data_IF_731061845312
#
_entry.id   IF_731061845312
#
_cell.length_a   1.000
_cell.length_b   1.000
_cell.length_c   1.000
_cell.angle_alpha   90.00
_cell.angle_beta   90.00
_cell.angle_gamma   90.00
#
_symmetry.space_group_name_H-M   'P 1'
#
loop_
_entity.id
_entity.type
_entity.pdbx_description
1 polymer ?
#
# COMPACT_ATOMS: atom_id res chain seq x y z
N UNK A 1 13.72 13.59 16.08
CA UNK A 1 13.78 14.33 15.06
C UNK A 1 12.18 14.30 14.03
N UNK A 2 11.77 15.61 13.65
CA UNK A 2 11.10 15.87 12.79
C UNK A 2 11.13 16.64 11.39
N UNK A 3 10.80 15.68 10.62
CA UNK A 3 10.81 16.10 9.22
C UNK A 3 9.24 16.38 8.63
N UNK A 4 9.26 18.07 8.04
CA UNK A 4 8.62 18.48 7.82
C UNK A 4 8.07 19.44 6.30
N UNK A 5 7.16 19.07 5.47
CA UNK A 5 6.98 20.30 4.46
C UNK A 5 5.60 20.35 4.29
N UNK A 6 5.12 20.60 2.94
CA UNK A 6 3.88 21.21 2.64
C UNK A 6 2.95 19.63 2.41
N UNK A 7 3.59 18.88 2.01
CA UNK A 7 2.62 17.56 1.29
C UNK A 7 3.32 16.41 2.77
N UNK A 8 4.54 16.43 3.89
CA UNK A 8 5.28 14.99 4.79
C UNK A 8 4.95 15.97 6.25
N UNK A 9 5.07 15.12 6.98
CA UNK A 9 4.85 15.32 8.46
C UNK A 9 5.69 14.10 9.24
N UNK A 10 6.86 13.53 9.36
CA UNK A 10 7.30 12.36 9.83
C UNK A 10 8.00 13.01 10.90
N UNK A 11 7.89 12.11 11.77
CA UNK A 11 8.17 12.33 13.08
C UNK A 11 9.11 11.11 13.60
N UNK A 12 10.77 10.73 14.03
CA UNK A 12 11.38 9.56 14.41
C UNK A 12 11.82 9.53 15.48
N UNK A 13 11.93 9.39 16.61
CA UNK A 13 13.06 8.77 17.94
C UNK A 13 14.00 9.31 17.38
N UNK A 14 14.55 9.38 18.65
CA UNK A 14 16.36 10.03 18.33
C UNK A 14 17.53 8.49 17.94
N UNK A 15 16.83 7.60 18.31
CA UNK A 15 17.59 6.31 18.21
C UNK A 15 17.48 5.27 17.65
N UNK A 16 16.30 6.27 16.21
CA UNK A 16 15.71 5.31 15.48
C UNK A 16 16.87 5.41 14.20
N UNK A 17 17.21 4.28 13.16
CA UNK A 17 17.84 4.03 11.88
C UNK A 17 16.57 4.02 11.09
N UNK A 18 16.89 5.26 9.84
CA UNK A 18 16.28 5.25 8.77
C UNK A 18 17.24 4.71 7.22
N UNK A 19 16.73 4.35 6.86
CA UNK A 19 17.35 4.02 5.06
C UNK A 19 17.08 5.16 4.45
N UNK A 20 18.46 5.90 4.33
CA UNK A 20 18.54 6.98 3.10
C UNK A 20 19.24 6.64 2.00
N UNK A 21 18.89 6.83 0.59
CA UNK A 21 20.02 7.17 -0.63
C UNK A 21 20.80 8.22 0.04
N UNK A 22 22.00 8.52 -0.56
CA UNK A 22 22.68 9.71 -0.58
C UNK A 22 22.49 9.83 -1.79
N UNK A 23 22.00 11.54 -2.01
CA UNK A 23 22.16 12.15 -3.09
C UNK A 23 23.63 12.03 -4.05
N UNK A 24 23.38 11.81 -5.25
CA UNK A 24 24.55 11.49 -5.80
C UNK A 24 24.86 13.01 -6.65
N UNK A 25 26.15 13.04 -6.52
CA UNK A 25 27.49 14.27 -6.83
C UNK A 25 28.13 13.87 -7.98
N UNK A 26 28.58 14.95 -8.41
CA UNK A 26 29.80 14.82 -9.85
C UNK A 26 30.84 15.81 -9.47
N UNK A 27 32.17 15.40 -9.00
CA UNK A 27 33.20 15.77 -8.84
C UNK A 27 34.35 15.63 -9.50
N UNK A 28 35.09 16.54 -10.03
CA UNK A 28 35.79 16.22 -11.58
C UNK A 28 35.44 15.05 -12.13
N UNK A 29 34.04 15.22 -12.88
CA UNK A 29 34.00 13.67 -13.36
C UNK A 29 33.68 12.35 -12.79
N UNK A 30 34.16 12.06 -11.39
CA UNK A 30 33.37 10.96 -10.67
C UNK A 30 32.47 10.88 -10.32
N UNK A 31 31.27 10.13 -10.04
CA UNK A 31 30.56 10.06 -9.32
C UNK A 31 30.49 9.74 -7.81
N UNK A 32 29.95 10.41 -7.30
CA UNK A 32 29.81 10.08 -5.53
C UNK A 32 28.37 9.58 -5.26
N UNK A 33 28.14 9.25 -4.00
CA UNK A 33 26.80 9.19 -3.73
C UNK A 33 25.68 7.93 -4.34
N UNK A 34 24.57 7.99 -3.89
CA UNK A 34 23.69 6.84 -4.35
C UNK A 34 23.48 5.75 -4.09
N UNK A 35 24.42 5.23 -2.90
CA UNK A 35 24.21 4.38 -2.02
C UNK A 35 23.26 4.07 -1.06
N UNK A 36 22.70 3.18 -0.68
CA UNK A 36 21.45 2.98 0.18
C UNK A 36 22.02 2.75 1.24
N UNK A 37 22.05 2.86 2.38
CA UNK A 37 22.37 3.07 4.30
C UNK A 37 21.43 3.48 4.86
N UNK A 38 21.37 2.46 6.00
CA UNK A 38 21.01 2.85 7.57
C UNK A 38 21.81 4.09 7.80
N UNK A 39 21.39 4.77 8.50
CA UNK A 39 21.60 5.97 9.30
C UNK A 39 20.87 6.52 10.80
N UNK A 40 21.21 7.14 11.42
CA UNK A 40 20.69 7.10 12.11
C UNK A 40 19.81 8.29 12.17
N UNK A 41 18.62 8.80 12.88
CA UNK A 41 17.68 10.14 12.62
C UNK A 41 18.36 10.99 13.22
N UNK A 42 19.19 11.22 14.23
CA UNK A 42 20.02 12.32 13.94
C UNK A 42 20.42 12.86 13.08
N UNK A 43 21.48 11.94 12.23
CA UNK A 43 22.24 12.40 11.08
C UNK A 43 22.14 12.44 9.97
N UNK A 44 20.19 12.44 10.06
CA UNK A 44 19.71 13.25 8.83
C UNK A 44 20.08 14.95 8.70
N UNK A 45 20.26 14.75 7.16
CA UNK A 45 20.37 16.34 6.30
C UNK A 45 19.91 16.36 4.93
N UNK A 46 20.12 17.84 4.60
CA UNK A 46 19.55 18.06 2.82
C UNK A 46 20.30 17.53 1.87
N UNK A 47 21.87 16.09 1.75
CA UNK A 47 22.32 15.67 1.19
C UNK A 47 21.53 13.50 1.21
N UNK A 48 20.38 13.94 2.18
CA UNK A 48 20.23 12.84 2.36
C UNK A 48 18.48 12.58 0.97
N UNK A 49 17.76 11.36 0.65
CA UNK A 49 16.45 11.20 0.38
C UNK A 49 16.54 9.90 0.90
N UNK A 50 15.38 10.24 2.11
CA UNK A 50 14.35 9.24 2.77
C UNK A 50 13.90 7.74 2.13
N UNK A 51 14.02 6.87 1.59
CA UNK A 51 13.59 5.88 1.44
C UNK A 51 11.93 5.35 1.81
N UNK A 52 11.00 5.68 1.12
CA UNK A 52 9.78 6.02 2.04
C UNK A 52 8.65 4.83 1.25
N UNK A 53 9.08 4.39 0.26
CA UNK A 53 8.36 2.49 0.16
C UNK A 53 9.70 1.61 -0.49
N UNK A 54 9.29 0.50 -0.46
CA UNK A 54 10.49 -0.72 -0.62
C UNK A 54 8.74 -1.73 -0.98
N UNK A 55 9.56 -2.62 -2.28
CA UNK A 55 8.97 -3.62 -2.55
C UNK A 55 9.20 -4.85 -1.12
N UNK A 56 7.79 -5.66 -1.22
CA UNK A 56 7.44 -6.65 -0.54
C UNK A 56 8.60 -8.00 -0.87
N UNK A 57 9.37 -8.43 0.42
CA UNK A 57 10.01 -9.75 0.31
C UNK A 57 8.14 -11.16 0.52
N UNK A 58 8.98 -12.21 -0.23
CA UNK A 58 7.77 -13.00 -0.61
C UNK A 58 7.74 -13.71 0.69
N UNK A 59 6.46 -13.72 0.95
CA UNK A 59 5.83 -14.40 2.28
C UNK A 59 5.06 -15.46 1.95
N UNK A 60 4.71 -16.01 3.08
CA UNK A 60 3.46 -17.28 2.88
C UNK A 60 1.95 -16.34 3.11
N UNK A 61 1.10 -16.58 1.78
CA UNK A 61 0.22 -15.96 1.49
C UNK A 61 -1.43 -16.30 2.02
N UNK A 62 -2.17 -15.90 2.78
CA UNK A 62 -3.60 -16.39 2.79
C UNK A 62 -4.62 -16.52 1.85
N UNK A 63 -4.00 -16.30 0.62
CA UNK A 63 -4.95 -16.16 -0.07
C UNK A 63 -4.04 -16.19 -1.52
N UNK A 64 -4.61 -17.24 -2.43
CA UNK A 64 -3.92 -17.50 -3.61
C UNK A 64 -4.44 -16.18 -4.82
N UNK A 65 -2.82 -15.67 -5.70
CA UNK A 65 -3.17 -14.53 -6.29
C UNK A 65 -4.61 -14.47 -6.92
N UNK A 66 -5.41 -15.87 -7.70
CA UNK A 66 -6.86 -15.86 -8.21
C UNK A 66 -7.79 -15.28 -7.03
N UNK A 67 -7.62 -15.21 -5.91
CA UNK A 67 -8.08 -15.25 -4.66
C UNK A 67 -8.07 -13.78 -4.73
N UNK A 68 -6.81 -13.81 -4.82
CA UNK A 68 -6.90 -12.00 -4.10
C UNK A 68 -6.92 -11.43 -5.47
N UNK A 69 -7.17 -11.43 -6.91
CA UNK A 69 -7.72 -10.62 -7.36
C UNK A 69 -9.32 -10.52 -7.64
N UNK A 70 -9.94 -11.44 -7.00
CA UNK A 70 -11.02 -11.76 -6.87
C UNK A 70 -11.70 -11.09 -5.97
N UNK A 71 -10.79 -11.10 -4.89
CA UNK A 71 -10.95 -10.06 -3.54
C UNK A 71 -10.67 -8.30 -4.11
N UNK A 72 -9.90 -8.23 -4.90
CA UNK A 72 -9.70 -6.97 -5.59
C UNK A 72 -10.59 -6.46 -6.24
N UNK A 73 -11.29 -7.21 -7.37
CA UNK A 73 -12.53 -6.71 -8.40
C UNK A 73 -14.02 -6.93 -7.28
N UNK A 74 -13.70 -7.14 -5.95
CA UNK A 74 -15.18 -7.25 -5.45
C UNK A 74 -15.47 -5.93 -4.60
N UNK A 75 -14.26 -5.69 -4.05
CA UNK A 75 -14.28 -4.75 -3.17
C UNK A 75 -14.01 -3.38 -3.63
N UNK A 76 -13.96 -2.89 -5.20
CA UNK A 76 -13.45 -2.02 -5.92
C UNK A 76 -15.13 -1.84 -7.34
N UNK A 77 -15.28 -2.83 -7.98
CA UNK A 77 -16.37 -2.50 -9.19
C UNK A 77 -17.40 -3.73 -8.46
N UNK A 78 -17.19 -3.94 -7.56
CA UNK A 78 -18.28 -5.33 -6.88
C UNK A 78 -19.33 -4.96 -5.68
N UNK A 79 -20.12 -5.52 -5.27
CA UNK A 79 -21.47 -5.28 -4.14
C UNK A 79 -21.48 -6.66 -3.43
N UNK A 80 -21.32 -6.55 -2.39
CA UNK A 80 -21.50 -7.73 -1.65
C UNK A 80 -22.77 -8.15 -0.53
N UNK A 81 -23.27 -8.60 -0.04
CA UNK A 81 -23.94 -9.08 1.06
C UNK A 81 -24.39 -10.31 2.24
N UNK A 82 -24.28 -9.87 3.18
CA UNK A 82 -24.68 -11.26 3.65
C UNK A 82 -26.54 -12.17 3.70
N UNK A 83 -26.51 -12.98 3.33
CA UNK A 83 -28.02 -13.43 3.59
C UNK A 83 -27.80 -15.06 3.57
N UNK A 84 -28.98 -15.82 4.50
CA UNK A 84 -28.96 -17.04 4.55
C UNK A 84 -28.16 -17.62 4.90
N UNK A 85 -26.88 -16.75 6.14
CA UNK A 85 -25.96 -17.51 6.63
C UNK A 85 -24.80 -17.54 6.26
N UNK A 86 -24.61 -16.80 4.18
CA UNK A 86 -23.39 -17.11 3.47
C UNK A 86 -23.55 -15.52 2.92
N UNK A 87 -22.61 -15.08 2.21
CA UNK A 87 -22.23 -14.08 1.65
C UNK A 87 -22.77 -14.22 -0.19
N UNK A 88 -23.31 -13.36 -0.50
CA UNK A 88 -23.48 -13.26 -1.92
C UNK A 88 -22.32 -11.79 -2.61
N UNK A 89 -22.28 -11.99 -3.64
CA UNK A 89 -21.48 -10.75 -4.14
C UNK A 89 -21.66 -11.14 -5.92
N UNK A 90 -21.49 -9.70 -6.00
CA UNK A 90 -21.62 -9.45 -7.85
C UNK A 90 -20.52 -8.14 -8.40
N UNK A 91 -20.05 -8.56 -9.39
CA UNK A 91 -19.51 -7.29 -10.00
C UNK A 91 -19.79 -6.78 -11.07
N UNK A 92 -19.99 -5.67 -11.37
CA UNK A 92 -19.88 -4.57 -11.94
C UNK A 92 -19.05 -4.28 -12.99
N UNK A 93 -19.18 -4.69 -14.57
CA UNK A 93 -18.16 -4.15 -15.32
C UNK A 93 -18.80 -3.36 -16.77
N UNK A 94 -18.45 -2.69 -17.47
CA UNK A 94 -18.70 -2.60 -18.65
C UNK A 94 -18.26 -3.24 -19.67
N UNK A 95 -19.08 -3.42 -20.71
CA UNK A 95 -18.60 -4.76 -21.52
C UNK A 95 -17.32 -3.73 -22.43
N UNK A 96 -17.08 -2.53 -22.84
CA UNK A 96 -16.14 -1.71 -23.31
C UNK A 96 -14.76 -2.13 -22.42
N UNK A 97 -14.61 -2.58 -21.02
CA UNK A 97 -13.66 -2.67 -20.40
C UNK A 97 -13.03 -4.02 -20.01
N UNK A 98 -13.29 -4.40 -18.61
CA UNK A 98 -12.61 -5.86 -18.74
C UNK A 98 -13.61 -6.71 -18.37
N UNK A 99 -14.61 -6.86 -19.05
CA UNK A 99 -15.64 -7.88 -18.78
C UNK A 99 -15.30 -9.25 -18.96
N UNK A 100 -14.65 -9.74 -19.86
CA UNK A 100 -14.34 -10.84 -20.06
C UNK A 100 -13.40 -11.31 -18.77
N UNK A 101 -12.62 -10.76 -18.52
CA UNK A 101 -11.41 -11.21 -17.06
C UNK A 101 -12.68 -11.11 -15.73
N UNK A 102 -13.32 -10.52 -16.11
CA UNK A 102 -14.21 -10.00 -14.51
C UNK A 102 -15.36 -11.42 -14.78
N UNK A 103 -15.77 -11.67 -16.08
CA UNK A 103 -16.40 -13.18 -16.08
C UNK A 103 -15.50 -14.42 -15.75
N UNK A 104 -14.10 -14.61 -15.85
CA UNK A 104 -13.28 -15.30 -15.77
C UNK A 104 -12.86 -15.77 -14.73
N UNK A 105 -13.00 -14.56 -13.62
CA UNK A 105 -12.46 -14.71 -12.14
C UNK A 105 -13.36 -14.99 -11.60
N UNK A 106 -14.39 -14.19 -12.05
CA UNK A 106 -15.54 -14.46 -10.93
C UNK A 106 -16.65 -16.08 -10.95
N UNK A 107 -16.60 -16.43 -12.16
CA UNK A 107 -17.10 -17.59 -12.60
C UNK A 107 -18.71 -17.73 -12.94
N UNK A 108 -19.63 -16.91 -12.55
CA UNK A 108 -20.83 -16.66 -12.92
C UNK A 108 -20.84 -16.37 -14.34
N UNK A 109 -22.20 -16.87 -14.71
CA UNK A 109 -22.63 -16.82 -16.10
C UNK A 109 -23.08 -15.24 -15.85
N UNK A 110 -22.53 -14.19 -16.93
CA UNK A 110 -23.07 -12.54 -16.81
C UNK A 110 -24.17 -12.64 -17.14
N UNK A 111 -25.07 -11.35 -16.25
CA UNK A 111 -26.71 -11.00 -16.92
C UNK A 111 -26.69 -10.27 -18.01
N UNK A 112 -27.80 -10.33 -18.53
CA UNK A 112 -27.78 -9.12 -19.69
C UNK A 112 -27.28 -7.48 -18.97
N UNK A 113 -27.24 -6.88 -20.10
CA UNK A 113 -26.42 -5.22 -19.80
C UNK A 113 -27.68 -4.77 -19.84
N UNK A 114 -27.33 -4.21 -18.27
CA UNK A 114 -28.30 -2.61 -18.00
C UNK A 114 -29.05 -1.68 -19.42
N UNK A 115 -30.10 -1.44 -19.80
CA UNK A 115 -30.59 -0.70 -20.55
C UNK A 115 -29.93 1.17 -20.93
N UNK A 116 -29.47 1.29 -19.45
CA UNK A 116 -29.50 2.97 -19.75
C UNK A 116 -27.94 2.93 -19.29
N UNK A 117 -27.21 2.18 -18.80
CA UNK A 117 -25.37 2.13 -18.47
C UNK A 117 -25.06 1.05 -19.39
N UNK A 118 -25.69 0.37 -19.83
CA UNK A 118 -25.00 -1.13 -20.78
C UNK A 118 -23.94 -1.99 -19.81
N UNK A 119 -23.72 -1.60 -18.33
CA UNK A 119 -22.74 -2.27 -17.79
C UNK A 119 -23.49 -3.68 -17.12
N UNK A 120 -22.78 -4.46 -17.23
CA UNK A 120 -23.12 -6.33 -16.71
C UNK A 120 -22.80 -6.39 -15.40
N UNK A 121 -23.87 -7.15 -15.09
CA UNK A 121 -23.46 -7.29 -13.60
C UNK A 121 -23.10 -9.13 -13.63
N UNK A 122 -22.12 -9.61 -13.19
CA UNK A 122 -21.63 -10.82 -13.19
C UNK A 122 -21.73 -11.40 -11.35
N UNK A 123 -22.39 -12.54 -11.46
CA UNK A 123 -22.56 -13.03 -9.87
C UNK A 123 -20.84 -13.84 -9.98
N UNK A 124 -20.88 -13.99 -8.63
CA UNK A 124 -19.36 -14.48 -7.98
C UNK A 124 -19.85 -15.83 -7.72
N UNK A 125 -19.47 -16.70 -8.47
CA UNK A 125 -19.94 -18.29 -7.70
C UNK A 125 -19.11 -18.50 -6.23
N UNK A 126 -20.26 -19.59 -5.34
CA UNK A 126 -20.35 -19.53 -4.04
C UNK A 126 -18.64 -20.29 -3.43
N UNK A 127 -18.29 -21.13 -4.32
CA UNK A 127 -17.34 -21.46 -4.18
C UNK A 127 -15.79 -20.42 -4.22
N UNK A 128 -16.25 -20.09 -4.89
CA UNK A 128 -14.89 -18.64 -5.28
C UNK A 128 -15.16 -17.52 -3.67
N UNK A 129 -16.27 -17.33 -3.71
CA UNK A 129 -16.75 -16.47 -2.62
C UNK A 129 -16.40 -16.87 -1.12
N UNK A 130 -16.79 -18.48 -0.88
CA UNK A 130 -16.09 -18.81 0.46
C UNK A 130 -14.89 -18.59 0.78
N UNK A 131 -13.96 -18.52 0.16
CA UNK A 131 -12.41 -18.57 0.99
C UNK A 131 -12.35 -17.12 1.36
N UNK A 132 -13.30 -16.49 0.82
CA UNK A 132 -12.96 -14.85 0.86
C UNK A 132 -13.75 -13.83 1.82
N UNK A 133 -14.73 -15.23 2.24
CA UNK A 133 -16.26 -14.16 3.63
C UNK A 133 -14.89 -13.79 4.71
N UNK A 134 -13.92 -14.18 5.48
CA UNK A 134 -13.73 -13.75 6.64
C UNK A 134 -13.09 -12.39 5.79
N UNK A 135 -12.73 -12.03 5.16
CA UNK A 135 -12.30 -10.74 4.57
C UNK A 135 -13.40 -9.43 3.84
N UNK A 136 -14.56 -10.31 4.08
CA UNK A 136 -15.80 -9.46 3.35
C UNK A 136 -16.61 -9.35 4.40
N UNK A 137 -16.25 -8.58 5.82
CA UNK A 137 -16.39 -8.56 6.90
C UNK A 137 -16.89 -7.10 7.11
N UNK A 138 -14.95 -6.45 7.38
CA UNK A 138 -14.90 -5.53 8.24
C UNK A 138 -13.76 -4.97 7.51
N UNK A 139 -13.90 -3.13 7.52
CA UNK A 139 -12.66 -2.61 6.85
C UNK A 139 -11.05 -2.91 7.45
N UNK A 140 -10.73 -3.39 8.45
CA UNK A 140 -9.70 -3.69 9.26
C UNK A 140 -9.27 -5.24 8.90
N UNK A 141 -10.14 -6.03 8.41
CA UNK A 141 -10.18 -7.22 8.11
C UNK A 141 -9.48 -7.24 6.99
N UNK A 142 -9.54 -6.17 5.84
CA UNK A 142 -9.60 -6.37 5.01
C UNK A 142 -7.84 -5.83 4.75
N UNK A 143 -7.36 -4.80 5.25
CA UNK A 143 -6.00 -4.18 5.77
C UNK A 143 -5.56 -5.78 6.17
N UNK A 144 -5.87 -6.39 6.86
CA UNK A 144 -5.41 -7.07 7.78
C UNK A 144 -5.21 -8.40 6.72
N UNK A 145 -5.93 -8.65 5.95
CA UNK A 145 -5.82 -9.55 4.51
C UNK A 145 -4.51 -9.04 4.00
N UNK A 146 -4.14 -7.85 3.29
CA UNK A 146 -3.77 -7.39 2.10
C UNK A 146 -2.25 -7.75 3.08
N UNK A 147 -1.70 -7.41 4.17
CA UNK A 147 -1.05 -7.42 5.03
C UNK A 147 -0.03 -9.02 5.02
N UNK A 148 -0.87 -9.46 4.55
CA UNK A 148 -0.43 -11.00 4.61
C UNK A 148 -0.65 -12.48 3.41
N UNK A 149 -0.36 -11.08 2.54
CA UNK A 149 -0.26 -11.48 0.83
C UNK A 149 0.73 -11.89 0.53
N UNK A 150 1.38 -12.61 0.18
CA UNK A 150 2.23 -13.13 -1.14
C UNK A 150 2.90 -12.10 -1.85
N UNK A 151 4.01 -11.67 -2.37
CA UNK A 151 3.91 -10.58 -3.63
C UNK A 151 2.97 -11.09 -4.92
N UNK A 152 3.14 -12.16 -5.63
CA UNK A 152 2.29 -12.72 -6.28
C UNK A 152 0.42 -12.28 -5.88
N UNK A 153 0.57 -12.67 -4.82
CA UNK A 153 -0.78 -12.33 -4.32
C UNK A 153 -1.58 -10.77 -4.14
N UNK A 154 -0.24 -10.15 -3.78
CA UNK A 154 -0.75 -8.80 -3.44
C UNK A 154 -0.54 -7.96 -4.91
N UNK A 155 0.20 -8.28 -5.57
CA UNK A 155 0.45 -7.58 -7.38
C UNK A 155 -1.22 -8.04 -8.02
N UNK A 156 -1.41 -9.44 -7.98
CA UNK A 156 -3.11 -9.72 -8.51
C UNK A 156 -4.30 -8.79 -7.93
N UNK A 157 -4.02 -8.82 -6.62
CA UNK A 157 -4.80 -7.93 -5.87
C UNK A 157 -4.77 -6.46 -6.46
N UNK A 158 -3.68 -6.20 -6.60
CA UNK A 158 -3.31 -4.74 -7.04
C UNK A 158 -4.05 -3.94 -8.17
N UNK A 159 -3.42 -5.16 -9.47
CA UNK A 159 -3.90 -4.77 -10.53
C UNK A 159 -5.49 -5.08 -10.86
N UNK A 160 -6.32 -5.82 -10.15
CA UNK A 160 -7.44 -6.16 -10.05
C UNK A 160 -8.20 -4.43 -9.85
N UNK A 161 -7.66 -4.30 -8.55
CA UNK A 161 -7.99 -2.74 -8.11
C UNK A 161 -7.86 -1.83 -8.98
N UNK A 162 -6.81 -1.89 -9.73
CA UNK A 162 -6.18 -0.78 -10.36
C UNK A 162 -7.16 -0.87 -11.99
N UNK A 163 -7.25 -1.97 -11.96
CA UNK A 163 -8.22 -2.30 -13.88
C UNK A 163 -9.91 -1.88 -13.17
N UNK A 164 -9.97 -2.32 -12.25
CA UNK A 164 -11.25 -2.00 -12.08
C UNK A 164 -11.56 -0.29 -11.44
N UNK A 165 -11.03 0.30 -10.97
CA UNK A 165 -10.92 1.58 -10.51
C UNK A 165 -9.65 2.65 -10.50
N UNK A 166 -8.46 2.12 -11.69
CA UNK A 166 -7.39 2.47 -12.13
C UNK A 166 -8.11 4.09 -13.01
N UNK A 167 -7.18 5.16 -13.35
CA UNK A 167 -7.11 6.28 -14.39
C UNK A 167 -5.67 6.28 -14.66
N UNK A 168 -5.56 5.79 -15.73
CA UNK A 168 -4.61 6.55 -16.49
C UNK A 168 -4.80 6.81 -17.38
N UNK A 169 -4.68 8.85 -17.13
CA UNK A 169 -4.86 10.04 -17.75
C UNK A 169 -3.77 10.30 -18.86
N UNK A 170 -3.95 9.97 -19.94
CA UNK A 170 -3.05 10.51 -21.39
C UNK A 170 -2.56 12.40 -20.56
N UNK A 171 -1.26 12.35 -20.64
CA UNK A 171 -0.62 13.89 -19.86
C UNK A 171 -0.89 14.21 -18.90
N UNK A 172 -1.85 13.44 -17.68
CA UNK A 172 -1.26 13.26 -16.27
C UNK A 172 0.30 12.56 -15.69
N UNK A 173 0.71 13.49 -15.07
CA UNK A 173 1.84 13.12 -14.13
C UNK A 173 1.56 12.28 -13.31
N UNK A 174 1.07 10.84 -13.16
CA UNK A 174 0.84 10.05 -12.12
C UNK A 174 -0.28 9.58 -12.19
N UNK A 175 -0.75 7.74 -12.02
CA UNK A 175 -1.50 7.15 -11.83
C UNK A 175 -2.51 7.32 -10.34
N UNK A 176 -3.41 7.05 -10.60
CA UNK A 176 -5.04 7.75 -9.66
C UNK A 176 -5.46 6.10 -9.46
N UNK A 177 -6.18 5.96 -8.16
CA UNK A 177 -7.21 4.84 -8.06
C UNK A 177 -8.71 5.36 -7.21
N UNK A 178 -9.66 5.82 -8.13
CA UNK A 178 -10.20 6.67 -8.04
C UNK A 178 -12.02 5.97 -6.62
N UNK A 179 -11.16 5.82 -5.58
CA UNK A 179 -12.22 5.15 -4.76
C UNK A 179 -12.25 5.87 -3.39
N UNK A 180 -13.71 5.59 -2.84
CA UNK A 180 -14.21 6.65 -1.75
C UNK A 180 -14.25 5.94 -0.29
N UNK A 181 -14.03 4.46 -0.42
CA UNK A 181 -14.29 3.62 1.13
C UNK A 181 -12.90 3.46 1.51
N UNK A 182 -13.00 3.90 2.79
CA UNK A 182 -11.71 4.06 3.45
C UNK A 182 -10.40 3.15 3.45
N UNK A 183 -11.73 1.97 3.63
CA UNK A 183 -10.81 0.44 4.41
C UNK A 183 -9.95 -0.05 2.52
N UNK A 184 -11.26 0.12 1.92
CA UNK A 184 -10.15 -0.12 0.16
C UNK A 184 -9.29 0.67 0.18
N UNK A 185 -9.25 2.00 0.01
CA UNK A 185 -8.32 2.55 -0.09
C UNK A 185 -7.03 2.52 1.03
N UNK A 186 -7.59 2.25 1.73
CA UNK A 186 -6.08 1.95 3.13
C UNK A 186 -5.51 0.36 2.34
N UNK A 187 -6.23 -0.67 2.02
CA UNK A 187 -6.07 -1.59 1.69
C UNK A 187 -5.17 -1.38 -0.31
N UNK A 188 -5.68 -0.73 -0.71
CA UNK A 188 -4.84 -0.23 -1.64
C UNK A 188 -3.27 0.12 -1.43
N UNK A 189 -3.53 1.31 -0.64
CA UNK A 189 -2.02 2.17 -0.57
C UNK A 189 -1.26 0.81 0.54
N UNK A 190 -1.28 -0.16 0.95
CA UNK A 190 -0.56 -1.17 1.47
C UNK A 190 -0.15 -2.24 0.17
N UNK A 191 -1.06 -1.90 -0.65
CA UNK A 191 -0.70 -3.27 -1.54
C UNK A 191 0.87 -2.33 -2.62
N UNK A 192 0.23 -0.84 -2.53
CA UNK A 192 0.97 -0.14 -3.49
C UNK A 192 2.35 0.20 -2.93
N UNK A 193 2.53 0.23 -1.76
CA UNK A 193 3.77 0.16 -0.80
C UNK A 193 4.27 -0.69 -0.59
N UNK A 194 3.76 -2.28 -1.03
CA UNK A 194 4.71 -3.73 -1.18
C UNK A 194 5.18 -3.47 -2.77
N UNK A 195 4.61 -3.02 -3.32
CA UNK A 195 5.12 -2.66 -4.88
C UNK A 195 6.34 -1.48 -4.84
N UNK A 196 6.48 -0.90 -3.83
CA UNK A 196 7.50 0.03 -4.08
C UNK A 196 6.98 1.18 -4.36
N UNK A 197 5.83 1.30 -4.63
CA UNK A 197 5.12 2.54 -4.40
C UNK A 197 4.93 3.72 -3.73
N UNK A 198 4.93 4.96 -3.55
CA UNK A 198 4.45 5.90 -3.21
C UNK A 198 3.29 6.50 -3.34
N UNK A 199 1.67 6.26 -2.22
CA UNK A 199 1.04 6.79 -2.18
C UNK A 199 0.62 8.55 -1.47
N UNK A 200 -0.31 9.05 -2.08
CA UNK A 200 -1.00 10.68 -1.13
C UNK A 200 -2.27 10.56 -1.37
N UNK A 201 -3.07 10.38 -0.72
CA UNK A 201 -4.41 10.88 -0.64
C UNK A 201 -5.15 11.69 -1.10
N UNK A 202 -6.22 11.92 -1.22
CA UNK A 202 -7.27 12.91 -2.03
C UNK A 202 -8.71 12.62 -0.82
N UNK A 203 -9.67 13.50 -1.34
CA UNK A 203 -11.33 13.80 -1.16
C UNK A 203 -11.43 12.18 -1.85
N UNK A 204 -11.16 12.65 -2.86
CA UNK A 204 -11.58 11.28 -4.40
C UNK A 204 -11.41 10.16 -4.34
N UNK A 205 -10.03 9.35 -3.83
CA UNK A 205 -9.05 8.84 -4.14
C UNK A 205 -7.25 8.61 -3.75
N UNK A 206 -6.78 8.14 -4.29
CA UNK A 206 -5.46 8.03 -4.00
C UNK A 206 -4.49 8.03 -5.46
N UNK A 207 -3.17 9.20 -5.14
CA UNK A 207 -2.77 8.93 -6.34
C UNK A 207 -1.77 8.14 -5.87
N UNK A 208 -0.80 7.52 -6.79
CA UNK A 208 0.09 6.77 -6.42
C UNK A 208 1.21 7.09 -7.38
N UNK A 209 2.66 6.89 -6.97
CA UNK A 209 3.70 7.70 -7.55
C UNK A 209 5.17 6.60 -7.69
N UNK A 210 5.84 6.10 -8.59
CA UNK A 210 6.50 5.24 -8.53
C UNK A 210 7.97 5.62 -7.94
N UNK A 211 8.14 7.03 -7.36
CA UNK A 211 9.45 7.43 -6.84
C UNK A 211 9.04 7.01 -5.21
N UNK A 212 10.30 6.36 -4.72
CA UNK A 212 10.11 5.55 -3.69
C UNK A 212 10.96 6.75 -2.63
N UNK A 213 11.52 7.77 -3.35
CA UNK A 213 12.52 8.40 -2.06
C UNK A 213 11.90 9.83 -1.69
N UNK A 214 12.10 10.34 -0.67
CA UNK A 214 11.54 11.93 -0.03
C UNK A 214 13.14 12.29 -0.19
N UNK A 215 13.32 13.35 -1.23
CA UNK A 215 14.27 14.23 -0.73
C UNK A 215 14.59 15.58 0.56
N UNK A 216 14.77 15.23 1.39
CA UNK A 216 15.51 16.20 2.26
C UNK A 216 15.61 16.98 2.16
N UNK A 217 16.33 17.53 1.34
CA UNK A 217 15.83 19.51 0.99
C UNK A 217 14.65 19.80 0.70
N UNK A 218 14.02 19.26 0.52
CA UNK A 218 12.40 20.00 0.69
C UNK A 218 11.91 19.72 1.85
N UNK A 219 12.50 19.79 3.05
CA UNK A 219 11.86 19.50 4.09
C UNK A 219 12.72 20.55 5.13
N UNK A 220 11.79 21.19 6.43
CA UNK A 220 12.38 21.42 7.25
C UNK A 220 12.78 20.27 8.49
N UNK A 221 14.13 20.37 9.24
CA UNK A 221 14.30 19.08 9.60
C UNK A 221 14.68 20.06 10.99
N UNK A 222 13.86 20.08 12.14
CA UNK A 222 13.89 19.88 13.62
C UNK A 222 14.26 18.72 14.71
N UNK A 223 14.63 19.37 15.53
CA UNK A 223 15.41 18.14 16.76
C UNK A 223 14.04 17.95 17.74
N UNK A 224 12.97 18.11 16.73
CA UNK A 224 11.75 17.00 17.88
C UNK A 224 12.23 16.49 18.94
N UNK A 225 11.91 16.55 20.14
CA UNK A 225 11.94 15.55 20.97
C UNK A 225 10.46 14.66 21.03
N UNK A 226 10.00 13.64 20.48
CA UNK A 226 9.14 12.26 20.73
C UNK A 226 9.28 11.81 22.12
N UNK A 227 9.49 12.01 22.72
CA UNK A 227 8.93 11.25 24.42
C UNK A 227 7.58 10.25 23.56
N UNK A 228 7.50 9.32 24.07
CA UNK A 228 6.28 8.20 23.47
C UNK A 228 5.83 8.21 22.62
N UNK A 229 6.95 8.00 21.19
CA UNK A 229 6.17 7.77 19.22
C UNK A 229 6.44 5.99 19.55
N UNK A 230 5.02 5.16 18.90
CA UNK A 230 5.04 3.92 19.19
C UNK A 230 5.57 3.14 17.97
N UNK A 231 6.46 2.52 18.20
CA UNK A 231 7.18 1.81 16.81
C UNK A 231 7.18 0.53 16.97
N UNK A 232 6.40 -0.24 16.46
CA UNK A 232 6.04 -1.43 16.60
C UNK A 232 7.89 -1.88 15.87
N UNK A 233 8.66 -3.30 16.27
CA UNK A 233 9.37 -3.63 15.73
C UNK A 233 9.18 -5.10 15.42
N UNK A 234 9.22 -5.01 14.08
CA UNK A 234 9.36 -6.61 13.82
C UNK A 234 10.74 -7.10 14.37
N UNK A 235 10.68 -8.94 13.97
CA UNK A 235 11.89 -9.86 14.35
C UNK A 235 13.02 -9.17 13.39
N UNK A 236 12.49 -8.73 12.49
CA UNK A 236 13.89 -8.37 11.38
C UNK A 236 14.09 -6.80 11.62
N UNK A 237 13.66 -5.93 12.74
CA UNK A 237 13.80 -5.15 13.00
C UNK A 237 13.30 -3.69 11.84
N UNK A 238 12.16 -3.67 11.52
CA UNK A 238 11.48 -3.13 10.03
C UNK A 238 10.45 -2.92 11.30
N UNK A 239 9.69 -1.42 10.96
CA UNK A 239 8.71 -1.14 11.27
C UNK A 239 7.62 -0.36 9.86
N UNK A 240 6.24 -0.57 9.91
CA UNK A 240 5.49 0.46 9.05
C UNK A 240 4.37 1.50 9.66
N UNK A 241 5.35 2.48 9.48
CA UNK A 241 4.39 3.27 10.35
C UNK A 241 3.61 4.50 9.34
N UNK A 242 2.26 4.42 9.70
CA UNK A 242 1.29 5.46 9.19
C UNK A 242 1.54 7.11 9.88
N UNK A 243 2.34 7.80 8.81
CA UNK A 243 2.82 9.32 9.34
C UNK A 243 1.56 10.53 8.46
N UNK A 244 0.32 10.79 9.39
CA UNK A 244 -1.07 11.56 8.44
C UNK A 244 -1.04 10.92 7.26
N UNK A 245 -1.47 11.19 6.10
CA UNK A 245 -1.59 10.77 5.19
C UNK A 245 -0.64 10.03 4.43
N UNK A 246 0.72 9.05 4.56
CA UNK A 246 1.72 8.54 3.91
C UNK A 246 2.08 7.06 5.03
N UNK A 247 2.13 6.43 4.27
CA UNK A 247 2.77 4.98 5.12
C UNK A 247 4.17 4.33 4.75
N UNK A 248 5.20 4.82 5.47
CA UNK A 248 6.62 4.55 4.72
C UNK A 248 6.80 2.93 5.78
N UNK A 249 7.83 2.80 5.24
CA UNK A 249 8.66 1.97 6.04
C UNK A 249 9.76 2.39 6.87
N UNK A 250 10.57 1.73 8.05
CA UNK A 250 11.36 2.57 8.75
C UNK A 250 12.43 1.52 9.17
N UNK A 251 13.74 1.45 9.86
CA UNK A 251 14.05 0.68 10.57
C UNK A 251 14.16 0.74 11.94
N UNK A 252 14.22 -0.09 12.54
CA UNK A 252 14.05 -0.05 14.04
C UNK A 252 15.52 -0.99 14.46
N UNK A 253 16.19 -0.16 15.20
CA UNK A 253 17.51 -0.62 16.29
C UNK A 253 16.63 -1.10 17.59
N UNK A 254 16.93 -2.93 17.77
CA UNK A 254 16.09 -3.31 18.57
C UNK A 254 16.40 -2.82 19.96
N UNK A 255 16.02 -2.37 20.50
CA UNK A 255 15.81 -1.87 21.99
C UNK A 255 16.99 -2.86 22.20
N UNK A 256 18.27 -2.40 23.10
CA UNK A 256 19.49 -2.92 23.88
C UNK A 256 18.91 -3.02 24.96
N UNK A 257 18.98 -4.64 25.05
CA UNK A 257 18.29 -5.12 26.22
C UNK A 257 19.30 -4.85 27.49
N UNK A 258 18.53 -4.34 28.45
CA UNK A 258 19.32 -3.92 29.97
C UNK A 258 20.30 -5.04 30.23
N UNK A 259 21.36 -4.92 29.90
CA UNK A 259 22.36 -5.96 30.15
C UNK A 259 21.71 -6.18 31.88
N UNK A 260 21.41 -7.58 32.30
CA UNK A 260 21.05 -7.55 33.95
C UNK A 260 22.33 -7.23 34.41
N UNK A 261 21.87 -6.41 35.60
CA UNK A 261 22.94 -5.76 36.18
C UNK A 261 23.58 -7.33 37.37
N UNK A 262 25.25 -7.45 36.76
CA UNK A 262 25.32 -8.68 37.43
C UNK A 262 25.73 -8.67 38.75
N UNK A 263 24.54 -8.57 39.62
CA UNK A 263 24.66 -8.96 41.09
C UNK A 263 25.80 -10.11 41.91
#
# INVERSE_FOLDING_TARGET
MRLSNSRHDLVFGLGSEVIVRRNTSTVRGRKYGGEILPIAASELNTNHSLLVAAPLRETRSVLTPDQAALLGWIVTDGYFRRRGGGVEAVIYQSPKKYLDTVIAVAGGKPRAPHPDTGVVCVPVLRERIKPLEPWLSKEEELVGCVARLSTRASESMYDAMYLADGSVAPGRKGDYLAVKHPGVRSAFRVLALFRGYRTSESSRGCYVSQRRTLKLASCDIDAAVTDGLWQPVTEMGTCVVRCGQFITLMGAVAPVRPTKAST
#
